data_IF_419633631513
#
_entry.id   IF_419633631513
#
_cell.length_a   1.000
_cell.length_b   1.000
_cell.length_c   1.000
_cell.angle_alpha   90.00
_cell.angle_beta   90.00
_cell.angle_gamma   90.00
#
_symmetry.space_group_name_H-M   'P 1'
#
loop_
_entity.id
_entity.type
_entity.pdbx_description
1 polymer ?
#
# COMPACT_ATOMS: atom_id res chain seq x y z
N UNK A 1 10.05 -6.89 -8.85
CA UNK A 1 11.80 -7.00 -8.75
C UNK A 1 12.35 -5.97 -10.31
N UNK A 2 13.50 -5.93 -9.97
CA UNK A 2 14.19 -5.18 -10.55
C UNK A 2 13.82 -5.07 -12.35
N UNK A 3 13.14 -6.06 -12.68
CA UNK A 3 12.74 -6.26 -14.24
C UNK A 3 11.98 -5.36 -14.53
N UNK A 4 10.63 -4.86 -13.49
CA UNK A 4 10.14 -4.24 -13.48
C UNK A 4 10.24 -2.56 -12.92
N UNK A 5 11.29 -2.21 -13.33
CA UNK A 5 11.57 -1.05 -12.86
C UNK A 5 10.90 0.44 -13.51
N UNK A 6 10.10 0.25 -14.36
CA UNK A 6 9.47 1.27 -15.80
C UNK A 6 8.07 1.09 -14.53
N UNK A 7 7.88 0.42 -13.72
CA UNK A 7 6.33 0.09 -13.20
C UNK A 7 6.43 1.34 -11.81
N UNK A 8 5.04 1.85 -12.02
CA UNK A 8 4.71 3.10 -10.95
C UNK A 8 4.99 2.69 -9.39
N UNK A 9 4.81 1.28 -9.06
CA UNK A 9 4.70 0.14 -8.12
C UNK A 9 6.47 0.59 -7.93
N UNK A 10 7.11 0.40 -8.39
CA UNK A 10 8.74 0.06 -8.56
C UNK A 10 9.17 1.86 -8.42
N UNK A 11 9.16 3.17 -9.53
CA UNK A 11 9.74 3.83 -8.99
C UNK A 11 9.50 5.13 -7.67
N UNK A 12 8.24 4.36 -7.77
CA UNK A 12 7.54 5.71 -6.82
C UNK A 12 8.28 5.47 -5.32
N UNK A 13 7.90 4.16 -5.04
CA UNK A 13 8.72 3.48 -4.02
C UNK A 13 9.84 3.64 -3.76
N UNK A 14 10.77 3.36 -4.74
CA UNK A 14 11.96 3.97 -5.22
C UNK A 14 12.55 5.35 -4.94
N UNK A 15 12.05 6.18 -5.46
CA UNK A 15 11.81 7.90 -4.80
C UNK A 15 11.46 7.89 -3.69
N UNK A 16 10.05 7.32 -2.57
CA UNK A 16 9.98 7.40 -1.62
C UNK A 16 10.77 7.37 -0.70
N UNK A 17 11.98 6.09 -0.69
CA UNK A 17 12.78 5.66 0.05
C UNK A 17 13.87 6.48 -0.08
N UNK A 18 14.44 6.86 -1.43
CA UNK A 18 15.68 7.56 -1.48
C UNK A 18 15.13 9.13 -0.71
N UNK A 19 14.39 9.31 -0.67
CA UNK A 19 13.91 10.83 -0.36
C UNK A 19 13.69 10.35 1.54
N UNK A 20 14.03 9.45 1.96
CA UNK A 20 13.98 9.40 3.28
C UNK A 20 13.11 9.44 3.96
N UNK A 21 11.72 8.84 3.44
CA UNK A 21 10.49 7.94 3.48
C UNK A 21 10.64 6.40 4.60
N UNK A 22 10.03 6.17 5.38
CA UNK A 22 10.03 5.00 5.78
C UNK A 22 9.11 4.10 5.28
N UNK A 23 9.65 3.30 3.96
CA UNK A 23 8.82 2.34 2.95
C UNK A 23 8.69 1.17 3.60
N UNK A 24 7.09 0.36 4.38
CA UNK A 24 7.01 -0.89 4.16
C UNK A 24 6.75 -1.38 2.89
N UNK A 25 7.20 -2.20 2.36
CA UNK A 25 7.33 -2.84 0.83
C UNK A 25 5.68 -4.15 1.25
N UNK A 26 5.02 -4.28 0.96
CA UNK A 26 3.76 -5.04 0.14
C UNK A 26 3.39 -5.51 -0.44
N UNK A 27 4.06 -6.40 -1.70
CA UNK A 27 3.71 -6.64 -2.45
C UNK A 27 2.74 -7.95 -2.48
N UNK A 28 1.05 -7.66 -3.46
CA UNK A 28 0.78 -9.00 -3.50
C UNK A 28 0.90 -9.91 -4.57
N UNK A 29 1.36 -9.52 -5.65
CA UNK A 29 1.40 -10.79 -7.01
C UNK A 29 2.65 -11.02 -7.31
N UNK A 30 3.83 -11.11 -6.01
CA UNK A 30 5.28 -11.77 -6.01
C UNK A 30 5.43 -12.57 -5.05
N UNK A 31 4.58 -13.60 -4.80
CA UNK A 31 4.90 -14.25 -3.69
C UNK A 31 6.61 -15.17 -3.36
N UNK A 32 7.13 -15.23 -4.27
CA UNK A 32 8.63 -15.58 -3.69
C UNK A 32 9.67 -14.36 -3.85
N UNK A 33 9.28 -12.59 -3.40
CA UNK A 33 9.99 -11.64 -3.55
C UNK A 33 9.77 -11.86 -1.95
N UNK A 34 11.11 -12.09 -1.42
CA UNK A 34 11.39 -11.82 0.70
C UNK A 34 12.18 -10.12 0.61
N UNK A 35 12.69 -9.46 -0.36
CA UNK A 35 13.05 -8.40 -0.19
C UNK A 35 12.83 -7.29 -1.28
N UNK A 36 12.23 -6.12 -0.73
CA UNK A 36 11.97 -4.82 -2.02
C UNK A 36 12.82 -3.66 -1.41
N UNK A 37 14.03 -3.11 -1.92
CA UNK A 37 14.55 -1.62 -1.23
C UNK A 37 15.93 -1.97 -0.38
N UNK A 38 15.80 -3.66 -0.42
CA UNK A 38 16.79 -4.16 0.81
C UNK A 38 15.98 -3.91 2.32
N UNK A 39 14.69 -3.91 2.05
CA UNK A 39 13.64 -4.01 3.09
C UNK A 39 12.56 -5.43 3.10
N UNK A 40 12.13 -6.59 4.30
CA UNK A 40 11.94 -6.83 4.56
C UNK A 40 10.25 -6.91 3.68
N UNK A 41 9.59 -8.22 3.20
CA UNK A 41 8.39 -7.86 2.99
C UNK A 41 7.23 -7.60 3.56
N UNK A 42 6.25 -7.28 3.76
CA UNK A 42 4.78 -8.16 4.65
C UNK A 42 4.16 -7.92 3.48
N UNK A 43 3.10 -9.38 4.17
CA UNK A 43 2.22 -9.61 3.24
C UNK A 43 0.96 -9.44 3.73
N UNK A 44 0.53 -8.79 5.10
CA UNK A 44 -0.94 -8.64 5.43
C UNK A 44 -0.69 -7.17 6.56
N UNK A 45 -1.22 -6.68 6.01
CA UNK A 45 -1.42 -5.05 5.98
C UNK A 45 -1.51 -4.99 8.01
N UNK A 46 -1.73 -6.02 8.33
CA UNK A 46 -2.23 -6.25 10.12
C UNK A 46 -1.29 -6.35 10.71
N UNK A 47 0.03 -7.37 9.75
CA UNK A 47 1.19 -7.26 9.94
C UNK A 47 2.50 -6.72 10.01
N UNK A 48 1.83 -5.32 9.50
CA UNK A 48 2.99 -4.14 9.72
C UNK A 48 3.43 -3.99 11.48
N UNK A 49 4.71 -3.98 11.83
CA UNK A 49 4.39 -3.66 13.15
C UNK A 49 4.33 -1.96 13.48
N UNK A 50 4.21 -1.70 14.62
CA UNK A 50 4.21 -0.21 15.03
C UNK A 50 5.56 0.44 14.60
N UNK A 51 5.76 2.10 14.16
CA UNK A 51 4.06 2.89 14.72
C UNK A 51 3.47 2.86 13.63
N UNK A 52 2.45 3.59 13.63
CA UNK A 52 0.96 3.49 12.79
C UNK A 52 1.62 4.14 11.08
N UNK A 53 0.82 3.12 10.31
CA UNK A 53 1.08 3.51 8.76
C UNK A 53 0.75 5.23 8.50
N UNK A 54 1.38 6.22 8.00
CA UNK A 54 0.89 8.15 8.17
C UNK A 54 -0.04 7.28 6.20
N UNK A 55 0.74 6.83 5.64
CA UNK A 55 -0.11 6.83 3.78
C UNK A 55 0.46 4.99 3.59
N UNK A 56 -0.89 4.67 3.20
CA UNK A 56 -1.16 3.51 2.27
C UNK A 56 -1.10 3.30 1.11
N UNK A 57 -0.17 3.35 0.04
CA UNK A 57 0.20 3.99 -1.03
C UNK A 57 -0.55 2.60 -2.19
N UNK A 58 -1.15 2.81 -2.79
CA UNK A 58 -1.87 1.74 -3.16
C UNK A 58 -1.65 1.72 -5.36
N UNK A 59 -0.45 0.35 -5.66
CA UNK A 59 -0.92 0.41 -7.10
C UNK A 59 -1.69 -1.16 -7.21
N UNK A 60 -2.75 -1.17 -6.87
CA UNK A 60 -3.51 -2.58 -7.19
C UNK A 60 -4.74 -1.53 -7.90
N UNK A 61 -5.16 -2.63 -8.73
CA UNK A 61 -6.23 -2.07 -10.17
C UNK A 61 -7.36 -2.07 -9.45
N UNK A 62 -8.17 -1.17 -10.18
CA UNK A 62 -9.52 -0.78 -8.88
C UNK A 62 -10.25 -1.77 -8.69
N UNK A 63 -10.61 -2.99 -9.54
CA UNK A 63 -11.17 -3.95 -9.30
C UNK A 63 -10.90 -4.91 -8.15
N UNK A 64 -9.35 -4.97 -7.78
CA UNK A 64 -8.89 -5.76 -6.83
C UNK A 64 -8.81 -5.25 -5.22
N UNK A 65 -9.22 -3.57 -5.23
CA UNK A 65 -9.27 -3.01 -3.84
C UNK A 65 -10.09 -3.71 -2.94
N UNK A 66 -11.23 -4.01 -3.33
CA UNK A 66 -11.96 -4.19 -2.71
C UNK A 66 -11.65 -5.49 -1.62
N UNK A 67 -11.18 -6.07 -2.35
CA UNK A 67 -10.02 -7.56 -1.48
C UNK A 67 -9.13 -7.17 -0.67
N UNK A 68 -8.77 -5.59 -0.59
CA UNK A 68 -7.99 -5.51 1.09
C UNK A 68 -8.49 -4.53 2.10
N UNK A 69 -10.14 -4.87 1.90
CA UNK A 69 -10.82 -3.51 2.66
C UNK A 69 -10.58 -3.93 4.10
N UNK A 70 -10.91 -5.77 4.37
CA UNK A 70 -10.88 -6.30 5.77
C UNK A 70 -9.95 -5.82 6.02
N UNK A 71 -8.70 -6.36 5.61
CA UNK A 71 -6.95 -6.20 5.58
C UNK A 71 -6.82 -4.77 6.62
N UNK A 72 -7.41 -4.18 5.72
CA UNK A 72 -6.92 -2.10 6.38
C UNK A 72 -7.89 -2.31 7.20
N UNK A 73 -8.84 -2.53 7.53
CA UNK A 73 -9.57 -2.13 8.58
C UNK A 73 -9.64 -3.02 10.18
N UNK A 74 -8.87 -4.53 9.84
CA UNK A 74 -7.76 -5.11 10.83
C UNK A 74 -6.90 -4.96 11.31
N UNK A 75 -6.29 -3.32 10.81
CA UNK A 75 -4.83 -3.02 11.46
C UNK A 75 -5.43 -2.77 12.83
N UNK A 76 -4.27 -2.54 13.78
CA UNK A 76 -4.53 -1.87 15.58
C UNK A 76 -4.45 -1.15 14.81
N UNK A 77 -3.74 -0.13 14.10
CA UNK A 77 -3.43 1.36 14.22
C UNK A 77 -3.17 1.44 12.78
N UNK A 78 -4.87 1.72 12.16
CA UNK A 78 -5.18 2.09 10.50
C UNK A 78 -4.67 3.25 10.09
N UNK A 79 -4.58 3.34 9.02
CA UNK A 79 -3.68 4.46 8.16
C UNK A 79 -4.29 5.66 8.58
N UNK A 80 -3.67 6.85 8.26
CA UNK A 80 -3.97 8.29 8.21
C UNK A 80 -4.80 8.06 7.05
N UNK A 81 -4.26 8.06 5.15
CA UNK A 81 -4.26 8.33 4.41
C UNK A 81 -4.01 6.98 3.49
N UNK A 82 -5.10 6.44 2.66
CA UNK A 82 -5.04 5.37 1.31
C UNK A 82 -4.79 5.87 0.17
N UNK A 83 -3.57 6.20 -0.16
CA UNK A 83 -3.36 6.94 -1.49
C UNK A 83 -3.77 6.30 -3.07
N UNK A 84 -4.97 6.44 -3.85
CA UNK A 84 -5.02 5.04 -4.94
C UNK A 84 -4.19 6.17 -6.43
N UNK A 85 -2.98 5.17 -6.36
CA UNK A 85 -2.01 5.67 -7.48
C UNK A 85 -3.20 6.25 -8.89
N UNK A 86 -2.36 7.06 -9.34
CA UNK A 86 -3.02 7.30 -11.33
C UNK A 86 -3.52 6.39 -11.85
N UNK A 87 -4.65 6.81 -11.97
CA UNK A 87 -5.29 5.69 -13.30
C UNK A 87 -6.19 4.69 -12.28
N UNK A 88 -6.15 4.99 -10.70
CA UNK A 88 -7.08 3.65 -10.17
C UNK A 88 -8.10 4.37 -9.54
N UNK A 89 -8.91 4.13 -9.65
CA UNK A 89 -10.33 4.79 -9.40
C UNK A 89 -11.56 3.14 -8.56
N UNK A 90 -12.06 3.63 -7.24
CA UNK A 90 -12.77 2.58 -6.53
C UNK A 90 -13.52 3.79 -5.62
N UNK A 91 -14.94 3.71 -6.01
CA UNK A 91 -15.46 5.24 -5.34
C UNK A 91 -16.31 4.26 -4.23
N UNK A 92 -16.88 2.79 -4.50
CA UNK A 92 -17.57 1.87 -3.21
C UNK A 92 -16.12 1.73 -2.23
N UNK A 93 -15.16 1.09 -2.56
CA UNK A 93 -14.04 1.10 -1.86
C UNK A 93 -13.65 2.57 -1.21
N UNK A 94 -13.43 3.60 -1.72
CA UNK A 94 -12.91 4.67 -1.14
C UNK A 94 -13.84 5.12 -0.12
N UNK A 95 -15.66 5.02 -0.05
CA UNK A 95 -16.30 5.68 0.70
C UNK A 95 -16.30 4.91 1.89
N UNK A 96 -15.85 3.38 1.77
CA UNK A 96 -16.15 2.70 2.43
C UNK A 96 -15.01 2.67 3.79
N UNK A 97 -13.91 3.05 3.34
CA UNK A 97 -12.57 4.06 4.05
C UNK A 97 -12.88 4.76 4.44
N UNK A 98 -13.64 6.57 3.60
CA UNK A 98 -14.24 7.43 4.38
C UNK A 98 -15.19 7.34 5.83
N UNK A 99 -15.84 7.07 5.61
CA UNK A 99 -16.90 5.62 7.02
C UNK A 99 -15.98 5.33 7.86
N UNK A 100 -15.06 5.28 7.97
CA UNK A 100 -14.19 4.68 9.14
C UNK A 100 -13.25 5.90 9.15
N UNK A 101 -13.42 6.71 8.84
CA UNK A 101 -12.52 8.10 9.21
C UNK A 101 -11.06 8.08 8.44
N UNK A 102 -11.10 7.37 7.51
CA UNK A 102 -9.54 6.99 6.76
C UNK A 102 -9.45 8.10 5.48
N UNK A 103 -8.85 9.19 5.26
CA UNK A 103 -8.49 9.63 4.02
C UNK A 103 -8.52 8.89 2.80
N UNK A 104 -9.11 9.34 1.84
CA UNK A 104 -8.85 8.41 0.69
C UNK A 104 -8.14 9.68 -0.84
N UNK A 105 -6.85 9.73 -1.30
CA UNK A 105 -6.64 10.29 -2.44
C UNK A 105 -6.67 10.12 -3.54
#
# INVERSE_FOLDING_TARGET
>A
PEDRANQPAHYVAKYLDAAGVDVVPCPTYYPKVTEILGKSVVRQLRAIPAPRVDVLDVFRRAEDCDGHLEDILAMDERPHTVWLQSGIRNDRFAARLTEEGIDVV
#
